data_IF_040321143412
#
_entry.id   IF_040321143412
#
_cell.length_a   1.000
_cell.length_b   1.000
_cell.length_c   1.000
_cell.angle_alpha   90.00
_cell.angle_beta   90.00
_cell.angle_gamma   90.00
#
_symmetry.space_group_name_H-M   'P 1'
#
loop_
_entity.id
_entity.type
_entity.pdbx_description
1 polymer ?
#
# COMPACT_ATOMS: atom_id res chain seq x y z
N UNK A 1 5.71 9.33 19.71
CA UNK A 1 4.75 8.19 20.15
C UNK A 1 3.77 8.33 19.36
N UNK A 2 3.76 7.12 18.97
CA UNK A 2 2.74 6.83 17.76
C UNK A 2 1.73 6.24 18.67
N UNK A 3 0.41 6.98 18.44
CA UNK A 3 -0.91 6.45 19.43
C UNK A 3 -1.69 5.89 18.47
N UNK A 4 -1.20 4.65 19.13
CA UNK A 4 -2.17 3.20 18.76
C UNK A 4 -3.87 3.43 17.95
N UNK A 5 -3.57 2.73 16.70
CA UNK A 5 -5.05 2.93 16.75
C UNK A 5 -5.77 1.67 17.03
N UNK A 6 -5.93 1.19 18.25
CA UNK A 6 -6.94 -0.46 18.00
C UNK A 6 -8.51 0.15 17.76
N UNK A 7 -8.38 -1.31 16.88
CA UNK A 7 -10.05 -1.15 16.50
C UNK A 7 -10.67 -2.26 17.81
N UNK A 8 -11.70 -2.05 18.30
CA UNK A 8 -12.57 -2.23 19.36
C UNK A 8 -12.86 -4.31 18.78
N UNK A 9 -12.50 -5.35 19.27
CA UNK A 9 -13.33 -6.45 19.30
C UNK A 9 -12.54 -7.58 18.31
N UNK A 10 -11.89 -7.08 17.78
CA UNK A 10 -10.95 -8.65 16.75
C UNK A 10 -9.37 -8.63 17.10
N UNK A 11 -9.12 -9.79 17.13
CA UNK A 11 -7.97 -10.00 17.38
C UNK A 11 -6.93 -9.16 16.55
N UNK A 12 -5.62 -8.81 16.63
CA UNK A 12 -4.36 -8.08 16.09
C UNK A 12 -4.30 -8.70 14.23
N UNK A 13 -4.67 -8.26 13.16
CA UNK A 13 -4.65 -8.44 12.31
C UNK A 13 -3.55 -7.61 11.26
N UNK A 14 -2.24 -8.30 11.96
CA UNK A 14 -1.56 -7.66 11.67
C UNK A 14 -0.55 -7.84 10.18
N UNK A 15 -0.89 -6.83 9.07
CA UNK A 15 -1.27 -6.65 8.06
C UNK A 15 -0.16 -6.15 7.48
N UNK A 16 0.77 -6.47 6.03
CA UNK A 16 1.60 -5.16 5.28
C UNK A 16 0.37 -5.03 4.19
N UNK A 17 0.11 -3.93 4.63
CA UNK A 17 -0.88 -2.75 3.79
C UNK A 17 -0.08 -2.19 2.55
N UNK A 18 -0.79 -2.41 1.60
CA UNK A 18 -0.44 -2.10 0.14
C UNK A 18 -1.12 -0.72 -0.27
N UNK A 19 -0.86 0.43 -0.79
CA UNK A 19 -1.09 1.25 -0.65
C UNK A 19 -0.66 2.02 -2.11
N UNK A 20 -1.73 2.21 -3.35
CA UNK A 20 -1.32 2.10 -4.67
C UNK A 20 -2.06 3.59 -4.54
N UNK A 21 -1.15 4.86 -5.29
CA UNK A 21 -1.70 6.02 -5.26
C UNK A 21 -1.70 5.99 -7.38
N UNK A 22 -2.79 6.59 -7.69
CA UNK A 22 -2.52 7.13 -8.86
C UNK A 22 -1.76 8.78 -9.37
N UNK A 23 -1.04 8.69 -10.25
CA UNK A 23 -0.73 10.07 -10.66
C UNK A 23 -1.43 10.40 -11.84
N UNK A 24 -1.14 11.79 -11.78
CA UNK A 24 -1.71 12.87 -13.09
C UNK A 24 -1.58 12.38 -14.00
N UNK A 25 -1.47 12.34 -14.64
CA UNK A 25 -1.36 12.61 -16.53
C UNK A 25 -2.60 11.65 -17.33
N UNK A 26 -3.55 13.05 -17.38
CA UNK A 26 -4.68 13.51 -18.30
C UNK A 26 -5.26 12.10 -19.09
N UNK A 27 -6.53 11.69 -18.45
CA UNK A 27 -7.83 11.70 -19.12
C UNK A 27 -8.07 13.24 -18.64
N UNK A 28 -8.49 13.59 -20.16
CA UNK A 28 -8.29 14.97 -20.73
C UNK A 28 -9.50 15.93 -19.51
N UNK A 29 -8.63 17.29 -18.98
CA UNK A 29 -9.33 18.42 -18.64
C UNK A 29 -10.80 18.08 -18.54
N UNK A 30 -11.20 17.77 -17.21
CA UNK A 30 -12.54 18.46 -16.72
C UNK A 30 -13.19 18.02 -15.09
N UNK A 31 -12.77 19.21 -14.69
CA UNK A 31 -13.54 19.49 -13.12
C UNK A 31 -12.23 19.02 -12.17
N UNK A 32 -11.55 20.08 -11.56
CA UNK A 32 -11.03 20.54 -10.22
C UNK A 32 -12.57 19.62 -8.78
N UNK A 33 -12.34 19.45 -8.24
CA UNK A 33 -13.49 18.98 -6.71
C UNK A 33 -13.40 17.70 -6.58
N UNK A 34 -12.61 16.51 -6.85
CA UNK A 34 -13.17 14.89 -6.68
C UNK A 34 -12.65 14.90 -5.26
N UNK A 35 -13.49 14.49 -4.42
CA UNK A 35 -13.83 13.62 -3.36
C UNK A 35 -12.71 12.41 -3.59
N UNK A 36 -11.38 12.26 -2.11
CA UNK A 36 -10.70 11.18 -2.28
C UNK A 36 -11.50 9.79 -1.38
N UNK A 37 -11.63 8.80 -3.18
CA UNK A 37 -12.29 7.71 -3.03
C UNK A 37 -11.09 6.65 -2.86
N UNK A 38 -10.43 6.25 -1.16
CA UNK A 38 -9.85 4.92 -1.09
C UNK A 38 -10.67 3.95 -0.98
N UNK A 39 -10.51 2.79 -1.88
CA UNK A 39 -11.45 1.65 -2.08
C UNK A 39 -10.31 0.26 -1.35
N UNK A 40 -10.55 -0.47 -0.49
CA UNK A 40 -9.99 -2.04 -0.33
C UNK A 40 -10.76 -3.01 -0.62
N UNK A 41 -9.79 -3.44 -1.30
CA UNK A 41 -9.75 -4.52 -2.63
C UNK A 41 -10.57 -5.59 -1.66
N UNK A 42 -10.65 -5.88 0.10
CA UNK A 42 -10.99 -6.55 0.69
C UNK A 42 -12.27 -6.65 1.41
N UNK A 43 -13.14 -5.29 1.12
CA UNK A 43 -14.55 -4.92 1.52
C UNK A 43 -15.21 -4.37 0.74
N UNK A 44 -14.86 -4.76 -0.39
CA UNK A 44 -16.06 -4.54 -1.62
C UNK A 44 -17.59 -5.64 -1.34
N UNK A 45 -17.91 -5.96 0.04
CA UNK A 45 -18.68 -6.98 0.95
C UNK A 45 -20.03 -6.18 0.82
N UNK A 46 -20.31 -4.77 0.66
CA UNK A 46 -21.64 -4.53 1.42
C UNK A 46 -22.25 -3.44 0.49
N UNK A 47 -22.92 -3.37 -0.53
CA UNK A 47 -23.85 -2.37 -1.09
C UNK A 47 -23.71 -1.86 -2.28
N UNK A 48 -23.19 -2.68 -3.51
CA UNK A 48 -23.55 -1.68 -4.70
C UNK A 48 -24.75 -2.52 -5.46
N UNK A 49 -26.02 -1.55 -5.09
CA UNK A 49 -27.16 -2.75 -5.99
C UNK A 49 -26.91 -1.62 -7.12
N UNK A 50 -27.24 -2.23 -8.30
CA UNK A 50 -26.99 -2.14 -9.62
C UNK A 50 -28.27 -1.46 -10.02
N UNK A 51 -29.29 -1.63 -9.46
CA UNK A 51 -30.59 -1.17 -9.53
C UNK A 51 -30.97 0.54 -9.79
N UNK A 52 -30.03 1.51 -8.75
CA UNK A 52 -30.13 2.38 -8.01
C UNK A 52 -29.10 3.10 -8.79
N UNK A 53 -28.73 3.01 -9.37
CA UNK A 53 -27.52 3.96 -10.52
C UNK A 53 -27.96 4.58 -11.36
N UNK A 54 -27.65 6.14 -11.69
CA UNK A 54 -28.13 6.89 -12.58
C UNK A 54 -27.36 6.30 -13.82
N UNK A 55 -28.26 6.66 -14.83
CA UNK A 55 -27.94 5.82 -16.62
C UNK A 55 -26.38 6.11 -16.84
N UNK A 56 -25.84 7.16 -16.85
CA UNK A 56 -24.04 7.82 -16.90
C UNK A 56 -23.40 6.59 -15.90
N UNK A 57 -23.85 5.96 -14.74
CA UNK A 57 -22.91 4.94 -14.44
C UNK A 57 -23.21 3.36 -14.07
N UNK A 58 -24.42 3.22 -15.13
CA UNK A 58 -24.99 2.09 -15.03
C UNK A 58 -24.06 1.05 -15.86
N UNK A 59 -23.09 1.43 -16.85
CA UNK A 59 -22.11 0.68 -18.11
C UNK A 59 -20.80 0.36 -16.96
N UNK A 60 -20.80 1.52 -16.20
CA UNK A 60 -19.23 1.31 -14.67
C UNK A 60 -19.71 0.53 -13.95
N UNK A 61 -21.47 0.17 -13.77
CA UNK A 61 -21.58 -1.04 -12.44
C UNK A 61 -21.76 -1.87 -13.04
N UNK A 62 -21.83 -2.10 -14.47
CA UNK A 62 -22.07 -3.17 -14.79
C UNK A 62 -20.79 -3.64 -15.39
N UNK A 63 -19.55 -3.28 -15.32
CA UNK A 63 -18.11 -3.47 -15.79
C UNK A 63 -17.82 -4.06 -14.55
N UNK A 64 -18.32 -3.27 -13.37
CA UNK A 64 -17.71 -3.26 -12.25
C UNK A 64 -18.29 -4.84 -11.65
N UNK A 65 -19.17 -5.12 -11.99
CA UNK A 65 -20.64 -6.53 -11.86
C UNK A 65 -19.69 -7.38 -12.45
N UNK A 66 -19.25 -7.36 -13.85
CA UNK A 66 -18.81 -8.23 -14.53
C UNK A 66 -17.39 -8.49 -14.36
N UNK A 67 -16.48 -7.38 -13.89
CA UNK A 67 -15.24 -7.64 -13.03
C UNK A 67 -15.56 -8.33 -11.93
N UNK A 68 -16.51 -8.41 -11.19
CA UNK A 68 -16.47 -9.30 -9.80
C UNK A 68 -16.95 -10.69 -9.90
N UNK A 69 -18.12 -10.96 -10.80
CA UNK A 69 -18.75 -12.43 -11.60
C UNK A 69 -17.30 -13.50 -12.27
N UNK A 70 -16.24 -12.66 -12.64
CA UNK A 70 -15.60 -13.27 -13.33
C UNK A 70 -14.00 -13.84 -12.82
N UNK A 71 -14.18 -13.41 -11.34
CA UNK A 71 -13.21 -13.68 -10.30
C UNK A 71 -13.12 -14.62 -8.97
N UNK A 72 -13.92 -14.93 -8.58
CA UNK A 72 -14.83 -15.48 -7.45
C UNK A 72 -14.59 -14.72 -6.05
N UNK A 73 -14.37 -14.83 -5.13
CA UNK A 73 -13.78 -14.31 -3.85
C UNK A 73 -12.11 -13.97 -3.91
N UNK A 74 -11.62 -12.68 -4.10
CA UNK A 74 -9.92 -13.15 -3.75
C UNK A 74 -9.56 -13.53 -2.80
N UNK A 75 -8.34 -14.63 -2.82
CA UNK A 75 -8.00 -14.89 -1.49
C UNK A 75 -6.92 -14.79 -1.57
N UNK A 76 -6.06 -14.80 -2.30
CA UNK A 76 -4.30 -14.40 -2.49
C UNK A 76 -4.01 -12.98 -3.00
N UNK A 77 -2.96 -12.58 -2.58
CA UNK A 77 -2.97 -10.93 -2.98
C UNK A 77 -2.64 -10.98 -4.36
N UNK A 78 -2.13 -11.34 -5.28
CA UNK A 78 -2.32 -11.51 -6.93
C UNK A 78 -3.81 -11.85 -7.27
N UNK A 79 -4.57 -12.40 -6.34
CA UNK A 79 -5.81 -11.45 -7.00
C UNK A 79 -6.70 -10.69 -6.90
N UNK A 80 -6.21 -10.02 -5.77
CA UNK A 80 -6.46 -8.78 -5.08
C UNK A 80 -5.87 -7.46 -6.08
N UNK A 81 -4.34 -7.67 -6.51
CA UNK A 81 -3.75 -6.79 -7.53
C UNK A 81 -4.40 -7.32 -8.55
N UNK A 82 -4.67 -7.97 -9.29
CA UNK A 82 -5.28 -8.22 -10.52
C UNK A 82 -6.25 -7.46 -10.65
N UNK A 83 -7.84 -7.73 -9.34
CA UNK A 83 -8.79 -7.02 -9.69
C UNK A 83 -8.59 -5.22 -9.82
N UNK A 84 -7.21 -4.98 -8.75
CA UNK A 84 -7.14 -3.40 -8.89
C UNK A 84 -6.25 -3.30 -10.11
N UNK A 85 -5.78 -4.21 -10.78
CA UNK A 85 -5.12 -3.67 -12.28
C UNK A 85 -6.50 -3.58 -13.52
N UNK A 86 -7.84 -4.33 -13.36
CA UNK A 86 -8.81 -4.22 -14.14
C UNK A 86 -9.43 -3.08 -13.92
N UNK A 87 -9.72 -2.51 -12.22
CA UNK A 87 -9.84 -1.20 -12.09
C UNK A 87 -9.58 -0.11 -12.93
N UNK A 88 -8.08 -0.13 -12.68
CA UNK A 88 -7.67 1.25 -12.64
C UNK A 88 -8.03 1.14 -14.56
N UNK A 89 -7.62 0.09 -15.40
CA UNK A 89 -7.82 -0.21 -16.90
C UNK A 89 -9.18 0.63 -16.94
N UNK A 90 -10.35 -0.16 -16.31
CA UNK A 90 -11.74 0.41 -16.64
C UNK A 90 -11.76 1.98 -16.16
N UNK A 91 -10.50 3.25 -16.15
CA UNK A 91 -10.71 4.35 -15.78
C UNK A 91 -11.43 4.84 -14.50
N UNK A 92 -12.04 4.49 -13.42
CA UNK A 92 -12.41 4.43 -12.34
C UNK A 92 -11.67 5.60 -11.74
N UNK A 93 -12.35 6.94 -11.12
CA UNK A 93 -11.25 8.01 -10.26
C UNK A 93 -10.85 7.26 -9.58
N UNK A 94 -10.88 6.60 -8.93
CA UNK A 94 -10.23 6.48 -7.52
C UNK A 94 -8.45 6.51 -7.20
N UNK A 95 -8.88 7.11 -6.63
CA UNK A 95 -7.12 7.71 -6.71
C UNK A 95 -6.08 6.74 -5.95
N UNK A 96 -6.51 5.88 -4.85
CA UNK A 96 -5.83 5.35 -3.64
C UNK A 96 -6.81 3.64 -3.73
N UNK A 97 -5.83 2.87 -4.29
CA UNK A 97 -6.52 1.59 -3.68
C UNK A 97 -5.81 0.77 -2.66
N UNK A 98 -6.28 -0.50 -2.37
CA UNK A 98 -5.68 -0.74 -0.65
C UNK A 98 -6.24 -1.68 -0.79
N UNK A 99 -5.02 -3.17 -0.40
CA UNK A 99 -5.43 -4.46 -0.36
C UNK A 99 -4.22 -5.08 1.07
N UNK A 100 -3.88 -6.06 1.64
CA UNK A 100 -2.80 -6.34 2.31
C UNK A 100 -3.09 -7.83 2.27
N UNK A 101 -1.46 -8.07 2.31
CA UNK A 101 -0.51 -9.81 2.46
C UNK A 101 -0.39 -9.96 3.80
N UNK A 102 -1.71 -10.93 4.79
CA UNK A 102 -1.35 -11.39 5.81
C UNK A 102 -0.08 -11.99 6.32
N UNK A 103 0.11 -12.37 7.53
CA UNK A 103 0.86 -13.22 7.77
C UNK A 103 2.82 -12.76 8.69
N UNK A 104 2.70 -11.85 8.42
CA UNK A 104 3.83 -11.23 8.88
C UNK A 104 4.61 -11.10 10.27
N UNK A 105 2.91 -11.04 11.13
CA UNK A 105 3.54 -12.01 12.76
C UNK A 105 3.81 -12.80 12.98
N UNK A 106 5.62 -13.49 12.56
CA UNK A 106 5.80 -14.58 13.01
C UNK A 106 6.54 -14.78 14.63
N UNK A 107 5.51 -15.31 14.90
CA UNK A 107 6.12 -15.29 16.81
C UNK A 107 7.13 -16.73 16.50
N UNK A 108 6.96 -17.45 15.36
CA UNK A 108 7.81 -18.58 15.42
C UNK A 108 8.22 -19.35 14.15
N UNK A 109 9.75 -19.97 13.56
CA UNK A 109 9.57 -19.67 12.55
C UNK A 109 9.58 -19.46 11.40
N UNK A 110 10.58 -18.08 12.23
CA UNK A 110 9.82 -16.83 11.21
C UNK A 110 11.17 -16.85 9.97
N UNK A 111 11.88 -17.20 10.01
CA UNK A 111 12.81 -17.00 8.85
C UNK A 111 12.16 -17.98 7.84
N UNK A 112 11.44 -19.09 7.58
CA UNK A 112 10.56 -20.04 6.39
C UNK A 112 9.61 -19.68 6.23
N UNK A 113 8.50 -18.87 7.17
CA UNK A 113 7.29 -18.31 7.03
C UNK A 113 7.70 -16.75 5.98
N UNK A 114 8.75 -15.94 6.77
CA UNK A 114 9.18 -14.86 6.28
C UNK A 114 9.11 -14.53 4.45
N UNK A 115 10.28 -15.80 4.57
CA UNK A 115 10.66 -16.32 3.16
C UNK A 115 9.55 -16.43 2.66
N UNK A 116 8.79 -17.03 1.96
CA UNK A 116 7.31 -17.32 1.77
C UNK A 116 6.51 -16.38 1.44
N UNK A 117 6.47 -15.42 2.53
CA UNK A 117 5.56 -13.97 2.47
C UNK A 117 6.55 -13.36 1.24
N UNK A 118 7.40 -13.08 1.38
CA UNK A 118 8.43 -12.07 0.64
C UNK A 118 8.26 -12.92 -0.95
N UNK A 119 8.30 -13.55 -1.28
CA UNK A 119 8.49 -14.22 -2.39
C UNK A 119 6.76 -14.12 -2.84
N UNK A 120 5.50 -14.36 -1.93
CA UNK A 120 3.99 -13.83 -2.87
C UNK A 120 4.13 -12.76 -2.95
N UNK A 121 4.87 -12.20 -2.03
CA UNK A 121 4.78 -11.03 -2.30
C UNK A 121 5.19 -9.94 -3.60
N UNK A 122 6.81 -10.95 -3.72
CA UNK A 122 7.54 -10.37 -4.92
C UNK A 122 6.81 -10.76 -6.65
N UNK A 123 6.10 -12.02 -6.37
CA UNK A 123 4.96 -12.74 -7.54
C UNK A 123 4.50 -11.48 -8.16
N UNK A 124 3.31 -11.48 -6.95
CA UNK A 124 2.18 -10.78 -7.14
C UNK A 124 2.81 -9.15 -7.72
N UNK A 125 3.52 -8.40 -7.30
CA UNK A 125 3.81 -7.41 -7.21
C UNK A 125 4.21 -7.48 -9.08
N UNK A 126 4.91 -8.56 -9.32
CA UNK A 126 5.62 -8.48 -10.34
C UNK A 126 4.76 -8.71 -11.78
N UNK A 127 3.57 -9.41 -11.32
CA UNK A 127 2.28 -10.05 -11.99
C UNK A 127 1.77 -8.45 -12.64
N UNK A 128 1.55 -7.88 -11.34
CA UNK A 128 0.63 -6.49 -11.50
C UNK A 128 1.00 -5.52 -12.58
N UNK A 129 2.63 -5.22 -12.14
CA UNK A 129 3.15 -4.39 -13.12
C UNK A 129 3.23 -4.75 -14.50
N UNK A 130 3.33 -6.44 -14.74
CA UNK A 130 3.40 -6.48 -15.98
C UNK A 130 1.81 -6.17 -16.38
N UNK A 131 0.86 -6.93 -15.73
CA UNK A 131 -0.38 -6.45 -16.52
C UNK A 131 -0.65 -4.87 -16.86
N UNK A 132 -0.08 -3.93 -15.62
CA UNK A 132 -0.47 -3.02 -15.81
C UNK A 132 0.90 -2.12 -17.30
N UNK A 133 1.73 -2.99 -17.26
CA UNK A 133 2.77 -2.17 -18.43
C UNK A 133 2.01 -2.76 -19.80
N UNK A 134 1.63 -4.64 -20.03
CA UNK A 134 0.72 -3.88 -21.20
C UNK A 134 -0.36 -3.27 -21.01
N UNK A 135 -1.10 -2.79 -20.07
CA UNK A 135 -1.85 -1.96 -20.30
C UNK A 135 -2.05 -0.32 -20.69
N UNK A 136 -0.30 -0.06 -20.10
CA UNK A 136 0.10 1.45 -20.80
C UNK A 136 -0.65 2.22 -19.60
N UNK A 137 -0.56 1.58 -18.56
CA UNK A 137 -1.27 1.71 -17.22
C UNK A 137 0.35 2.47 -15.94
N UNK A 138 0.97 1.75 -16.04
CA UNK A 138 2.30 1.66 -15.19
C UNK A 138 2.52 2.91 -14.67
N UNK A 139 2.98 3.64 -15.43
CA UNK A 139 3.63 5.39 -15.58
C UNK A 139 3.11 6.21 -14.59
N UNK A 140 1.64 5.63 -14.31
CA UNK A 140 0.67 6.30 -13.49
C UNK A 140 0.22 5.55 -12.20
N UNK A 141 1.37 4.71 -11.69
CA UNK A 141 0.77 3.82 -10.51
C UNK A 141 2.40 3.86 -9.90
N UNK A 142 2.04 4.58 -8.39
CA UNK A 142 2.96 3.95 -7.55
C UNK A 142 2.40 3.16 -6.45
N UNK A 143 3.17 2.34 -6.01
CA UNK A 143 2.80 1.35 -5.10
C UNK A 143 3.46 1.26 -3.85
N UNK A 144 3.34 1.69 -2.62
CA UNK A 144 4.01 1.63 -1.55
C UNK A 144 3.62 0.01 0.07
N UNK A 145 4.62 -0.46 0.34
CA UNK A 145 4.28 -1.18 0.82
C UNK A 145 4.21 -0.77 2.61
N UNK A 146 3.56 -0.95 3.63
CA UNK A 146 3.62 -0.62 4.48
C UNK A 146 3.25 -1.43 5.88
N UNK A 147 3.74 -1.27 7.32
CA UNK A 147 3.56 -2.18 8.33
C UNK A 147 3.14 -1.20 9.29
N UNK A 148 1.83 -1.95 10.68
CA UNK A 148 2.01 -1.14 11.32
C UNK A 148 3.15 -1.49 12.52
N UNK A 149 3.83 -2.10 12.45
CA UNK A 149 5.10 -3.06 13.33
C UNK A 149 6.25 -3.20 12.47
N UNK A 150 7.34 -3.60 13.30
CA UNK A 150 8.54 -4.32 12.80
C UNK A 150 8.64 -4.89 13.65
N UNK A 151 9.94 -5.92 13.27
CA UNK A 151 10.63 -7.36 14.33
C UNK A 151 11.65 -6.84 15.51
N UNK A 152 12.04 -6.98 16.34
CA UNK A 152 13.34 -6.93 16.89
C UNK A 152 14.31 -7.83 16.45
N UNK A 153 15.20 -7.25 16.99
CA UNK A 153 16.76 -7.88 16.26
C UNK A 153 17.03 -9.27 16.78
N UNK A 154 16.25 -9.55 18.21
CA UNK A 154 16.81 -10.60 18.53
C UNK A 154 15.92 -11.77 18.45
N UNK A 155 16.39 -12.86 18.26
CA UNK A 155 15.55 -13.76 18.10
C UNK A 155 14.53 -14.31 19.19
N UNK A 156 13.64 -14.57 19.57
CA UNK A 156 12.20 -15.90 20.86
C UNK A 156 12.72 -16.91 20.61
N UNK A 157 12.49 -17.39 21.72
CA UNK A 157 13.01 -19.29 22.14
C UNK A 157 12.04 -19.76 21.09
N UNK A 158 11.42 -19.35 20.38
CA UNK A 158 10.32 -20.34 18.87
C UNK A 158 11.11 -20.12 17.89
N UNK A 159 12.24 -19.37 17.43
CA UNK A 159 12.69 -19.42 16.23
C UNK A 159 12.23 -18.54 15.67
N UNK A 160 11.20 -17.12 16.17
CA UNK A 160 10.47 -16.30 15.69
C UNK A 160 11.15 -14.98 16.50
N UNK A 161 10.56 -13.77 16.02
CA UNK A 161 10.80 -12.78 17.19
C UNK A 161 9.46 -11.90 18.00
N UNK A 162 9.96 -10.88 18.24
CA UNK A 162 8.84 -10.09 19.01
C UNK A 162 8.53 -8.62 18.22
N UNK A 163 7.86 -8.47 18.67
CA UNK A 163 7.06 -7.05 17.91
C UNK A 163 7.83 -6.12 18.41
N UNK A 164 8.37 -5.34 17.13
CA UNK A 164 9.26 -4.40 17.06
C UNK A 164 8.85 -3.03 16.25
N UNK A 165 9.67 -2.03 16.63
CA UNK A 165 9.48 -0.56 16.08
C UNK A 165 9.25 -0.20 14.78
N UNK A 166 10.60 -0.46 14.32
CA UNK A 166 11.55 -0.12 12.93
C UNK A 166 11.11 -1.39 12.11
N UNK A 167 10.40 -0.42 10.92
CA UNK A 167 10.44 -1.51 9.51
C UNK A 167 10.79 -1.21 8.30
N UNK A 168 10.89 -1.70 7.19
CA UNK A 168 11.39 -1.40 5.76
C UNK A 168 9.98 -1.31 4.91
N UNK A 169 9.83 -0.29 4.12
CA UNK A 169 8.80 0.22 3.37
C UNK A 169 9.71 -0.33 1.97
N UNK A 170 9.00 -0.70 0.69
CA UNK A 170 9.32 -1.18 -0.80
C UNK A 170 8.30 0.26 -1.48
N UNK A 171 8.37 1.07 -1.91
CA UNK A 171 8.56 1.96 -2.86
C UNK A 171 9.12 1.06 -4.69
N UNK A 172 7.77 1.19 -4.81
CA UNK A 172 7.69 0.25 -5.71
C UNK A 172 6.43 1.13 -7.70
N UNK A 173 7.33 1.57 -8.87
CA UNK A 173 6.71 1.99 -9.86
C UNK A 173 7.48 2.39 -10.71
N UNK A 174 7.18 2.89 -11.90
CA UNK A 174 7.87 3.45 -12.95
C UNK A 174 8.62 5.04 -12.36
N UNK A 175 7.94 5.72 -11.53
CA UNK A 175 7.88 6.90 -10.90
C UNK A 175 9.18 7.13 -9.71
N UNK A 176 9.23 6.01 -9.02
CA UNK A 176 10.14 5.49 -8.30
C UNK A 176 11.45 6.10 -8.20
N UNK A 177 12.10 7.00 -7.57
CA UNK A 177 13.61 7.13 -8.30
C UNK A 177 14.82 6.10 -7.90
N UNK A 178 13.97 4.72 -6.94
CA UNK A 178 14.88 4.04 -6.99
C UNK A 178 16.23 3.88 -5.40
N UNK A 179 17.10 2.66 -5.44
CA UNK A 179 17.85 2.66 -4.16
C UNK A 179 17.28 2.66 -3.20
N UNK A 180 18.17 2.50 -1.93
CA UNK A 180 17.99 2.46 -0.64
C UNK A 180 17.62 3.93 0.22
N UNK A 181 17.05 4.77 0.37
CA UNK A 181 16.65 6.05 0.99
C UNK A 181 16.63 5.83 2.61
N UNK A 182 17.48 6.60 3.28
CA UNK A 182 17.42 6.32 4.70
C UNK A 182 19.47 5.64 4.58
N UNK A 183 19.42 4.68 5.95
CA UNK A 183 20.53 4.84 6.68
C UNK A 183 20.29 3.37 6.80
N UNK A 184 20.98 2.08 6.60
CA UNK A 184 20.58 0.88 7.23
C UNK A 184 21.13 0.85 8.91
N UNK A 185 19.95 0.90 9.45
CA UNK A 185 20.45 0.55 10.97
C UNK A 185 21.31 -0.24 11.83
N UNK A 186 22.35 0.05 12.64
CA UNK A 186 23.10 -0.73 13.63
C UNK A 186 22.28 -1.66 14.32
N UNK A 187 22.44 -2.85 14.40
CA UNK A 187 22.00 -4.10 15.24
C UNK A 187 22.93 -4.12 16.71
N UNK A 188 23.39 -3.55 16.68
CA UNK A 188 24.67 -3.05 18.09
C UNK A 188 23.13 -3.24 18.77
N UNK A 189 23.57 -3.74 20.37
CA UNK A 189 22.83 -3.57 21.29
C UNK A 189 22.61 -2.20 22.18
N UNK A 190 23.51 -1.33 22.11
CA UNK A 190 23.63 -0.07 22.70
C UNK A 190 23.04 1.24 20.99
N UNK A 191 22.76 0.82 19.74
CA UNK A 191 22.08 1.14 19.07
C UNK A 191 20.94 0.77 19.42
N UNK A 192 20.35 -0.18 19.90
CA UNK A 192 18.85 -0.11 20.35
C UNK A 192 17.94 0.76 21.11
N UNK A 193 16.63 0.64 20.81
CA UNK A 193 15.72 1.63 22.23
C UNK A 193 14.66 0.02 22.40
N UNK A 194 15.10 -0.66 23.82
CA UNK A 194 14.83 -1.19 24.54
C UNK A 194 14.41 -2.58 23.87
N UNK A 195 15.80 -2.88 22.72
CA UNK A 195 16.13 -4.15 21.70
C UNK A 195 15.56 -3.85 20.56
N UNK A 196 14.58 -2.60 20.28
CA UNK A 196 13.94 -2.45 18.73
C UNK A 196 14.50 -1.43 18.06
N UNK A 197 15.03 -1.65 16.53
CA UNK A 197 15.43 -0.73 16.13
C UNK A 197 15.03 0.51 15.78
N UNK A 198 15.55 1.58 16.35
CA UNK A 198 16.01 3.06 15.81
C UNK A 198 15.43 3.36 14.42
N UNK A 199 14.36 3.67 14.09
CA UNK A 199 13.98 4.33 12.90
C UNK A 199 14.62 6.13 11.95
N UNK A 200 15.15 5.45 11.30
CA UNK A 200 16.25 6.82 10.40
C UNK A 200 15.26 7.68 9.66
N UNK A 201 14.03 7.06 9.57
CA UNK A 201 12.92 8.03 8.67
C UNK A 201 11.54 8.04 9.23
N UNK A 202 10.89 8.98 9.62
CA UNK A 202 9.58 9.03 10.04
C UNK A 202 8.64 8.45 9.11
N UNK A 203 7.71 8.06 9.15
CA UNK A 203 6.98 7.42 7.93
C UNK A 203 5.76 8.49 7.49
N UNK A 204 5.74 9.15 8.47
CA UNK A 204 5.06 10.53 7.92
C UNK A 204 6.15 11.05 6.60
N UNK A 205 7.11 11.50 6.37
CA UNK A 205 7.80 11.63 5.16
C UNK A 205 7.34 11.37 4.49
N UNK A 206 7.47 10.05 4.59
CA UNK A 206 7.17 8.84 2.79
C UNK A 206 5.36 9.58 2.71
N UNK A 207 4.59 9.53 3.47
CA UNK A 207 3.14 10.12 3.62
C UNK A 207 2.64 11.36 2.69
N UNK A 208 3.74 12.49 3.03
CA UNK A 208 3.73 13.60 3.10
C UNK A 208 4.09 13.78 1.51
N UNK A 209 5.15 13.02 1.35
CA UNK A 209 5.96 13.16 -0.26
C UNK A 209 5.00 12.33 -1.26
N UNK A 210 4.47 11.42 -0.54
CA UNK A 210 3.33 10.54 -1.62
C UNK A 210 2.36 11.57 -2.38
N UNK A 211 1.48 12.24 -0.70
CA UNK A 211 0.53 12.86 -1.17
C UNK A 211 0.69 14.22 -1.82
N UNK A 212 1.71 15.01 -1.17
CA UNK A 212 1.68 16.05 -2.63
C UNK A 212 2.55 16.12 -3.42
N UNK A 213 3.77 15.19 -3.93
CA UNK A 213 4.28 15.13 -4.90
C UNK A 213 3.96 14.31 -5.76
N UNK A 214 2.96 13.20 -5.55
CA UNK A 214 2.15 12.22 -6.57
C UNK A 214 0.81 12.68 -6.65
N UNK A 215 0.38 12.39 -4.84
CA UNK A 215 -1.60 12.80 -5.72
C UNK A 215 -1.50 14.14 -5.64
N UNK A 216 -0.72 15.10 -5.61
CA UNK A 216 -0.97 16.53 -5.71
C UNK A 216 -2.37 17.20 -4.54
N UNK A 217 -1.93 16.70 -3.33
CA UNK A 217 -2.53 16.63 -2.19
C UNK A 217 -2.31 18.62 -1.96
N UNK A 218 -3.80 19.28 -1.99
CA UNK A 218 -3.33 20.74 -1.36
C UNK A 218 -4.53 21.19 -0.41
N UNK A 219 -4.86 20.34 0.29
CA UNK A 219 -6.00 20.21 1.75
C UNK A 219 -5.07 20.49 2.63
N UNK A 220 -5.50 20.57 3.80
CA UNK A 220 -5.18 20.72 4.91
C UNK A 220 -3.50 20.58 5.23
N UNK A 221 -2.68 20.87 6.10
CA UNK A 221 -1.58 19.94 6.38
C UNK A 221 -1.72 18.83 6.89
N UNK A 222 -1.10 17.53 6.28
CA UNK A 222 -1.38 16.55 7.53
C UNK A 222 -0.52 16.42 8.83
N UNK A 223 -1.05 15.45 9.72
CA UNK A 223 -0.67 15.64 11.00
C UNK A 223 0.56 16.16 11.77
N UNK A 224 0.56 17.33 12.34
CA UNK A 224 1.58 18.28 12.89
C UNK A 224 2.95 18.00 12.75
N UNK A 225 3.92 18.58 12.46
CA UNK A 225 5.25 18.48 12.20
C UNK A 225 5.69 19.28 11.01
N UNK A 226 6.93 19.36 11.00
CA UNK A 226 7.89 19.78 9.86
C UNK A 226 8.67 18.52 9.31
N UNK A 227 7.56 17.53 8.60
CA UNK A 227 8.41 16.36 8.18
C UNK A 227 8.86 16.61 6.36
N UNK A 228 10.14 16.71 6.26
CA UNK A 228 11.00 17.25 5.11
C UNK A 228 10.49 16.11 4.02
N UNK A 229 10.33 16.33 3.01
CA UNK A 229 10.23 15.64 2.14
C UNK A 229 11.37 14.62 1.54
N UNK A 230 10.66 13.59 0.77
CA UNK A 230 12.09 12.09 0.69
C UNK A 230 12.24 12.80 -0.77
N UNK A 231 13.63 12.35 -1.27
CA UNK A 231 13.62 12.29 -2.69
C UNK A 231 13.24 10.89 -3.42
N UNK A 232 11.93 10.71 -3.09
CA UNK A 232 11.20 9.37 -3.33
C UNK A 232 11.05 9.11 -4.99
N UNK A 233 10.85 9.71 -5.24
CA UNK A 233 10.08 9.96 -7.34
C UNK A 233 11.19 10.34 -8.11
N UNK A 234 11.24 10.59 -9.64
CA UNK A 234 12.28 11.11 -10.08
C UNK A 234 11.69 12.41 -10.47
N UNK A 235 12.97 13.29 -10.71
CA UNK A 235 12.37 14.34 -11.06
C UNK A 235 11.47 14.55 -12.46
N UNK A 236 10.64 14.72 -13.09
CA UNK A 236 10.05 14.99 -14.42
C UNK A 236 10.97 15.57 -15.14
N UNK A 237 11.05 15.28 -16.15
CA UNK A 237 12.41 15.52 -17.26
C UNK A 237 11.01 16.42 -18.17
#
# INVERSE_FOLDING_TARGET
MTRRLERPGGGRQDVTEIALGLGSRTLGQRRAGRRFVAVRAASFDRHLHVGSAPPRHRQRARQLVSVRQSFGQPDSLSSHLHLISRLIQAGFGTRVYYTALPGFDTHADQLNQHTNLLAQLGAAVQQFFTELTQAKQADRVVLLTFSEFGRRVAENGSAGTDHGAGSSNFLIGPAVAGGLIGKHPSLAPDALDAGDLRHAIDFRQIYRTLAEDWLKYTGPALPAGDFEKLPLLRAKT
#
